data_IF_409635205024
#
_entry.id   IF_409635205024
#
_cell.length_a   1.000
_cell.length_b   1.000
_cell.length_c   1.000
_cell.angle_alpha   90.00
_cell.angle_beta   90.00
_cell.angle_gamma   90.00
#
_symmetry.space_group_name_H-M   'P 1'
#
loop_
_entity.id
_entity.type
_entity.pdbx_description
1 polymer ?
#
# COMPACT_ATOMS: atom_id res chain seq x y z
N UNK A 1 21.86 29.13 27.65
CA UNK A 1 22.08 27.38 27.79
C UNK A 1 21.06 26.57 27.46
N UNK A 2 20.29 25.75 26.77
CA UNK A 2 19.82 24.62 27.01
C UNK A 2 19.35 23.51 25.69
N UNK A 3 19.90 22.71 25.09
CA UNK A 3 20.46 21.87 23.85
C UNK A 3 19.35 20.76 24.51
N UNK A 4 17.65 20.76 23.72
CA UNK A 4 17.37 19.46 23.74
C UNK A 4 18.00 18.30 22.92
N UNK A 5 18.52 17.73 23.45
CA UNK A 5 18.78 16.08 22.54
C UNK A 5 17.70 15.18 22.44
N UNK A 6 17.25 15.15 21.34
CA UNK A 6 16.20 13.85 21.42
C UNK A 6 16.58 12.85 21.07
N UNK A 7 16.56 11.91 22.25
CA UNK A 7 17.18 10.37 22.66
C UNK A 7 16.41 9.97 21.31
N UNK A 8 17.04 9.18 20.11
CA UNK A 8 16.89 8.56 19.65
C UNK A 8 17.39 7.12 19.40
N UNK A 9 17.40 6.10 20.39
CA UNK A 9 18.24 5.07 20.74
C UNK A 9 17.29 4.06 20.28
N UNK A 10 17.88 3.68 18.87
CA UNK A 10 17.18 2.39 18.36
C UNK A 10 18.47 1.42 18.71
N UNK A 11 18.64 0.51 19.78
CA UNK A 11 19.36 -0.89 19.80
C UNK A 11 18.76 -1.31 18.30
N UNK A 12 20.25 -2.07 17.75
CA UNK A 12 20.52 -3.53 17.74
C UNK A 12 22.40 -3.28 17.10
N UNK A 13 22.50 -4.10 17.68
CA UNK A 13 24.05 -4.04 17.61
C UNK A 13 24.47 -5.54 16.17
N UNK A 14 25.51 -5.75 15.89
CA UNK A 14 26.73 -6.37 14.98
C UNK A 14 26.03 -7.87 14.97
N UNK A 15 26.36 -8.12 13.76
CA UNK A 15 26.66 -9.84 13.07
C UNK A 15 25.82 -10.27 12.51
N UNK A 16 25.65 -10.87 10.98
CA UNK A 16 25.05 -11.95 10.30
C UNK A 16 24.05 -12.45 11.16
N UNK A 17 22.74 -11.98 11.32
CA UNK A 17 21.56 -12.86 11.84
C UNK A 17 20.53 -12.61 10.94
N UNK A 18 20.23 -13.82 9.72
CA UNK A 18 19.40 -13.96 8.81
C UNK A 18 18.23 -14.15 9.31
N UNK A 19 17.61 -13.17 10.00
CA UNK A 19 16.47 -13.09 11.17
C UNK A 19 15.22 -12.18 10.09
N UNK A 20 14.03 -12.24 10.44
CA UNK A 20 12.97 -11.94 10.08
C UNK A 20 13.09 -10.01 10.37
N UNK A 21 12.64 -9.30 9.59
CA UNK A 21 12.90 -7.87 10.10
C UNK A 21 11.62 -7.42 9.59
N UNK A 22 11.22 -6.38 10.88
CA UNK A 22 10.14 -5.51 10.16
C UNK A 22 10.56 -3.90 10.26
N UNK A 23 9.71 -3.55 8.77
CA UNK A 23 10.25 -1.92 8.01
C UNK A 23 9.04 -1.10 7.46
N UNK A 24 8.54 0.13 7.81
CA UNK A 24 8.19 0.87 7.12
C UNK A 24 7.99 1.05 6.27
N UNK A 25 6.65 0.70 5.23
CA UNK A 25 7.28 0.58 3.80
C UNK A 25 5.96 1.76 3.28
N UNK A 26 5.89 2.28 1.96
CA UNK A 26 5.13 2.75 1.37
C UNK A 26 5.09 2.32 -0.15
N UNK A 27 3.84 2.14 -0.40
CA UNK A 27 3.49 1.96 -2.04
C UNK A 27 2.57 2.91 -2.57
N UNK A 28 2.77 3.53 -4.19
CA UNK A 28 2.70 4.36 -5.03
C UNK A 28 1.78 3.62 -6.04
N UNK A 29 0.72 4.20 -5.77
CA UNK A 29 -0.56 3.93 -7.33
C UNK A 29 -0.15 4.34 -8.36
N UNK A 30 0.64 5.71 -8.57
CA UNK A 30 0.98 5.76 -9.52
C UNK A 30 0.61 7.69 -9.60
N UNK A 31 0.63 8.44 -10.39
CA UNK A 31 0.42 9.80 -10.94
C UNK A 31 -0.22 9.56 -12.30
N UNK A 32 -2.22 9.95 -11.81
CA UNK A 32 -3.10 9.66 -12.63
C UNK A 32 -3.47 10.96 -12.71
N UNK A 33 -4.51 11.66 -13.74
CA UNK A 33 -5.61 12.53 -13.97
C UNK A 33 -6.37 12.44 -13.08
N UNK A 34 -7.00 13.87 -12.43
CA UNK A 34 -8.36 13.52 -11.76
C UNK A 34 -9.77 12.60 -12.42
N UNK A 35 -9.55 12.97 -14.39
CA UNK A 35 -10.46 12.30 -14.82
C UNK A 35 -9.84 10.37 -14.87
N UNK A 36 -9.09 10.07 -14.97
CA UNK A 36 -9.16 8.39 -14.62
C UNK A 36 -8.68 7.65 -13.46
N UNK A 37 -9.07 8.69 -12.03
CA UNK A 37 -9.14 8.27 -11.04
C UNK A 37 -10.78 8.75 -10.90
N UNK A 38 -11.29 9.05 -11.65
CA UNK A 38 -12.96 9.19 -11.05
C UNK A 38 -13.47 8.34 -12.05
N UNK A 39 -12.73 7.64 -13.38
CA UNK A 39 -13.39 6.65 -14.33
C UNK A 39 -13.05 5.25 -13.23
N UNK A 40 -11.73 5.09 -13.21
CA UNK A 40 -11.13 3.54 -12.94
C UNK A 40 -10.80 3.65 -11.87
N UNK A 41 -10.58 2.18 -11.23
CA UNK A 41 -10.04 2.18 -9.78
C UNK A 41 -8.71 1.68 -10.14
N UNK A 42 -7.94 2.40 -9.16
CA UNK A 42 -6.26 2.18 -9.42
C UNK A 42 -5.99 1.31 -8.31
N UNK A 43 -5.06 0.10 -8.88
CA UNK A 43 -4.73 -0.80 -8.46
C UNK A 43 -2.97 -0.57 -7.83
N UNK A 44 -2.52 -1.08 -7.12
CA UNK A 44 -0.93 -1.42 -6.78
C UNK A 44 -0.34 -2.37 -5.48
N UNK A 45 0.40 -2.96 -5.84
CA UNK A 45 1.07 -3.62 -4.72
C UNK A 45 2.45 -3.21 -4.21
N UNK A 46 2.77 -3.91 -2.91
CA UNK A 46 3.85 -3.22 -2.31
C UNK A 46 4.19 -4.27 -1.20
N UNK A 47 5.19 -3.82 -0.06
CA UNK A 47 5.26 -4.90 0.53
C UNK A 47 5.08 -4.52 2.19
N UNK A 48 4.18 -5.55 2.86
CA UNK A 48 3.47 -5.35 3.94
C UNK A 48 4.54 -5.06 5.32
N UNK A 49 5.52 -5.16 4.94
CA UNK A 49 6.55 -4.66 6.50
C UNK A 49 7.18 -5.58 6.67
N UNK A 50 6.67 -7.16 6.58
CA UNK A 50 7.68 -8.05 7.06
C UNK A 50 8.45 -8.91 6.25
N UNK A 51 9.88 -8.92 6.11
CA UNK A 51 10.47 -9.70 5.62
C UNK A 51 11.73 -10.82 6.14
N UNK A 52 11.57 -11.73 5.85
CA UNK A 52 12.77 -12.79 6.33
C UNK A 52 13.52 -13.96 5.08
N UNK A 53 14.37 -14.12 5.92
CA UNK A 53 15.26 -15.42 4.81
C UNK A 53 14.48 -16.72 4.94
N UNK A 54 13.45 -16.95 3.65
CA UNK A 54 12.80 -18.18 3.78
C UNK A 54 13.69 -19.44 3.38
N UNK A 55 14.90 -19.36 2.92
CA UNK A 55 15.51 -20.57 2.49
C UNK A 55 15.45 -21.63 3.19
N UNK A 56 15.89 -21.43 4.54
CA UNK A 56 16.27 -22.34 5.39
C UNK A 56 14.27 -22.35 6.16
N UNK A 57 13.73 -21.50 5.75
CA UNK A 57 12.14 -21.72 6.67
C UNK A 57 11.38 -22.57 5.94
N UNK A 58 11.81 -22.53 4.39
CA UNK A 58 10.60 -23.74 3.63
C UNK A 58 10.55 -24.93 3.89
N UNK A 59 11.83 -25.66 4.87
CA UNK A 59 12.09 -26.72 5.27
C UNK A 59 11.38 -27.18 6.65
N UNK A 60 10.66 -26.18 6.93
CA UNK A 60 10.18 -26.52 8.83
C UNK A 60 8.84 -25.55 9.18
N UNK A 61 8.09 -25.96 9.85
CA UNK A 61 6.83 -25.55 10.48
C UNK A 61 7.27 -24.00 10.65
N UNK A 62 6.40 -23.21 9.95
CA UNK A 62 6.79 -21.95 10.43
C UNK A 62 5.08 -21.38 10.65
N UNK A 63 4.86 -20.29 11.71
CA UNK A 63 3.95 -19.81 12.30
C UNK A 63 3.89 -17.97 12.03
N UNK A 64 2.91 -17.54 11.04
CA UNK A 64 2.81 -16.29 10.59
C UNK A 64 1.52 -15.68 10.86
N UNK A 65 1.25 -14.84 11.33
CA UNK A 65 -0.29 -13.89 11.51
C UNK A 65 -0.08 -12.74 11.72
N UNK A 66 -0.99 -11.98 10.92
CA UNK A 66 -1.23 -10.95 10.92
C UNK A 66 -2.64 -10.35 10.88
N UNK A 67 -2.50 -8.86 11.68
CA UNK A 67 -3.66 -8.13 12.11
C UNK A 67 -4.16 -6.82 11.45
N UNK A 68 -4.41 -6.12 11.48
CA UNK A 68 -4.46 -4.37 10.79
C UNK A 68 -5.03 -4.03 12.32
N UNK A 69 -4.36 -3.09 12.93
CA UNK A 69 -4.54 -2.66 14.45
C UNK A 69 -5.22 -1.60 13.88
N UNK A 70 -5.10 -0.21 12.79
CA UNK A 70 -5.41 0.73 12.83
C UNK A 70 -5.40 0.99 11.07
N UNK A 71 -6.83 1.53 10.66
CA UNK A 71 -6.51 2.44 8.96
C UNK A 71 -7.80 3.59 8.98
N UNK A 72 -7.44 4.10 8.19
CA UNK A 72 -9.02 4.75 8.03
C UNK A 72 -9.61 4.23 6.81
N UNK A 73 -8.91 3.48 5.78
CA UNK A 73 -9.22 2.82 4.34
C UNK A 73 -9.61 4.17 3.24
N UNK A 74 -8.83 5.23 4.02
CA UNK A 74 -9.12 6.27 2.78
C UNK A 74 -7.71 7.05 2.30
N UNK A 75 -7.49 7.58 1.15
CA UNK A 75 -6.15 8.17 0.89
C UNK A 75 -6.84 9.79 1.06
N UNK A 76 -6.21 10.30 2.05
CA UNK A 76 -7.09 11.75 2.06
C UNK A 76 -6.02 13.15 1.63
N UNK A 77 -6.53 13.96 0.28
CA UNK A 77 -5.67 14.63 0.07
C UNK A 77 -5.47 16.13 0.29
N UNK A 78 -5.10 17.47 -0.37
CA UNK A 78 -4.63 18.43 0.37
C UNK A 78 -5.80 18.85 0.76
N UNK A 79 -6.95 18.98 0.30
CA UNK A 79 -8.07 20.22 0.63
C UNK A 79 -9.30 19.06 1.59
N UNK A 80 -8.79 17.63 1.96
CA UNK A 80 -9.76 16.72 2.77
C UNK A 80 -10.63 16.25 1.97
N UNK A 81 -10.41 15.66 0.45
CA UNK A 81 -11.08 15.19 -0.31
C UNK A 81 -10.17 14.04 0.14
N UNK A 82 -11.27 12.45 0.00
CA UNK A 82 -11.12 11.30 0.02
C UNK A 82 -11.34 10.25 -0.79
N UNK A 83 -10.07 9.45 -1.09
CA UNK A 83 -10.72 8.31 -2.05
C UNK A 83 -10.58 6.75 -1.22
N UNK A 84 -11.55 6.28 -1.12
CA UNK A 84 -11.56 4.97 -0.70
C UNK A 84 -11.04 4.01 -1.19
N UNK A 85 -10.37 3.29 -0.26
CA UNK A 85 -9.07 2.01 -1.09
C UNK A 85 -9.30 0.81 0.19
N UNK A 86 -9.07 -0.51 -1.00
CA UNK A 86 -9.40 -1.64 -0.34
C UNK A 86 -7.66 -2.21 0.14
N UNK A 87 -7.40 -3.58 1.19
CA UNK A 87 -6.06 -3.73 0.86
C UNK A 87 -6.26 -5.45 1.25
N UNK A 88 -5.83 -6.10 0.86
CA UNK A 88 -5.62 -7.54 0.53
C UNK A 88 -4.13 -7.96 0.31
N UNK A 89 -4.36 -9.46 0.94
CA UNK A 89 -3.05 -10.46 1.10
C UNK A 89 -2.77 -10.88 -0.55
N UNK A 90 -3.85 -10.63 -1.43
CA UNK A 90 -3.63 -11.44 -2.74
C UNK A 90 -4.69 -9.95 -3.68
N UNK A 91 -4.17 -10.28 -4.94
CA UNK A 91 -4.62 -9.36 -6.18
C UNK A 91 -6.28 -8.96 -5.92
N UNK A 92 -7.01 -10.34 -5.95
CA UNK A 92 -8.40 -10.35 -6.21
C UNK A 92 -8.78 -11.20 -4.17
N UNK A 93 -8.29 -11.07 -3.07
CA UNK A 93 -8.25 -11.68 -1.96
C UNK A 93 -9.77 -10.79 -1.14
N UNK A 94 -9.99 -11.36 -0.16
CA UNK A 94 -10.91 -10.68 0.57
C UNK A 94 -10.31 -9.61 1.10
N UNK A 95 -10.62 -7.91 1.60
CA UNK A 95 -10.59 -6.87 2.11
C UNK A 95 -10.02 -7.45 3.19
N UNK A 96 -9.08 -7.11 3.94
CA UNK A 96 -8.52 -6.60 5.06
C UNK A 96 -9.08 -5.68 6.14
N UNK A 97 -10.02 -6.14 7.36
CA UNK A 97 -10.59 -5.81 8.23
C UNK A 97 -9.54 -5.49 9.32
N UNK A 98 -10.07 -4.18 10.07
CA UNK A 98 -9.07 -3.89 11.56
C UNK A 98 -9.91 -4.45 12.71
N UNK A 99 -8.92 -5.00 13.05
CA UNK A 99 -8.96 -6.62 14.30
C UNK A 99 -9.23 -7.77 13.94
N UNK A 100 -9.24 -8.18 12.81
CA UNK A 100 -9.39 -9.61 11.97
C UNK A 100 -7.88 -10.25 12.42
N UNK A 101 -7.81 -10.69 13.02
CA UNK A 101 -6.38 -11.62 12.64
C UNK A 101 -6.81 -13.01 11.61
N UNK A 102 -5.28 -12.91 10.96
CA UNK A 102 -5.33 -13.37 9.68
C UNK A 102 -4.20 -14.58 9.65
N UNK A 103 -4.88 -16.26 10.09
CA UNK A 103 -3.44 -17.19 10.48
C UNK A 103 -3.17 -17.43 8.97
N UNK A 104 -1.87 -16.97 8.58
CA UNK A 104 -1.04 -17.42 7.33
C UNK A 104 -0.09 -18.81 7.16
N UNK A 105 -0.13 -19.45 8.96
CA UNK A 105 0.73 -20.54 8.51
C UNK A 105 0.31 -21.97 7.77
N UNK A 106 -0.70 -21.73 7.06
CA UNK A 106 -0.75 -22.52 6.41
C UNK A 106 -0.60 -22.18 4.98
N UNK A 107 0.09 -21.25 4.76
CA UNK A 107 0.43 -21.20 3.09
C UNK A 107 1.78 -21.54 3.16
N UNK A 108 2.04 -22.08 1.75
CA UNK A 108 3.81 -22.07 1.70
C UNK A 108 4.64 -20.95 2.14
N UNK A 109 5.68 -21.06 2.66
CA UNK A 109 6.88 -19.80 3.02
C UNK A 109 6.63 -19.50 1.90
N UNK A 110 6.84 -19.77 0.57
CA UNK A 110 7.99 -19.53 -0.26
C UNK A 110 6.38 -18.55 -1.27
N UNK A 111 5.25 -19.00 -1.09
CA UNK A 111 4.06 -18.55 -1.75
C UNK A 111 3.56 -16.96 -0.75
N UNK A 112 3.97 -16.87 0.54
CA UNK A 112 3.68 -15.53 1.08
C UNK A 112 4.73 -14.86 1.50
N UNK A 113 6.08 -15.34 1.15
CA UNK A 113 7.10 -14.15 1.14
C UNK A 113 7.70 -13.81 -0.16
N UNK A 114 6.43 -14.16 -1.59
CA UNK A 114 6.70 -13.69 -2.41
C UNK A 114 7.10 -12.52 -3.28
N UNK A 115 6.90 -11.29 -2.65
CA UNK A 115 6.93 -10.04 -2.91
C UNK A 115 8.29 -9.70 -2.86
N UNK A 116 8.47 -8.60 -3.25
CA UNK A 116 10.42 -7.98 -3.21
C UNK A 116 10.89 -8.24 -2.09
N UNK A 117 12.31 -8.67 -2.38
CA UNK A 117 12.96 -9.09 -1.55
C UNK A 117 12.58 -9.52 -0.10
N UNK A 118 12.17 -10.98 -0.88
CA UNK A 118 11.17 -12.13 0.55
C UNK A 118 10.80 -11.29 1.55
N UNK A 119 9.39 -10.16 1.19
CA UNK A 119 8.66 -9.69 1.66
C UNK A 119 7.20 -10.54 1.63
N UNK A 120 5.80 -10.27 2.24
CA UNK A 120 4.95 -10.59 2.18
C UNK A 120 4.18 -9.44 1.04
N UNK A 121 3.67 -9.82 0.22
CA UNK A 121 3.03 -8.50 -0.50
C UNK A 121 1.88 -8.14 0.08
N UNK A 122 1.53 -6.79 -0.34
CA UNK A 122 -0.30 -6.14 0.06
C UNK A 122 -0.27 -5.67 -1.15
N UNK A 123 -1.65 -5.66 -1.76
CA UNK A 123 -2.35 -5.38 -2.80
C UNK A 123 -3.69 -4.59 -2.11
N UNK A 124 -3.21 -3.22 -3.04
CA UNK A 124 -4.12 -2.11 -3.16
C UNK A 124 -4.92 -1.86 -4.37
N UNK A 125 -6.36 -1.40 -4.02
CA UNK A 125 -7.12 -1.40 -4.61
C UNK A 125 -8.20 0.10 -4.23
N UNK A 126 -8.22 1.06 -4.92
CA UNK A 126 -8.52 1.90 -4.65
C UNK A 126 -10.53 2.11 -5.40
N UNK A 127 -11.07 2.99 -4.87
CA UNK A 127 -12.46 3.06 -5.56
C UNK A 127 -12.81 4.56 -6.62
N UNK A 128 -13.57 4.45 -7.63
CA UNK A 128 -13.15 5.21 -8.30
C UNK A 128 -14.04 6.69 -8.17
N UNK A 129 -13.25 7.53 -7.74
CA UNK A 129 -13.57 8.99 -6.96
C UNK A 129 -13.74 10.05 -7.71
N UNK A 130 -14.82 11.12 -8.08
CA UNK A 130 -14.59 11.99 -8.60
C UNK A 130 -14.53 13.53 -7.63
N UNK A 131 -14.52 14.14 -8.31
CA UNK A 131 -14.59 16.10 -7.41
C UNK A 131 -13.18 16.17 -6.73
N UNK A 132 -12.43 15.43 -7.51
CA UNK A 132 -10.79 15.13 -6.96
C UNK A 132 -10.01 16.63 -6.96
N UNK A 133 -9.04 17.33 -6.27
CA UNK A 133 -8.42 18.04 -6.67
C UNK A 133 -7.00 18.03 -7.23
N UNK A 134 -6.17 18.16 -7.88
CA UNK A 134 -4.41 17.86 -8.40
C UNK A 134 -3.85 18.37 -6.53
N UNK A 135 -2.69 16.75 -6.75
CA UNK A 135 -2.29 17.20 -5.49
C UNK A 135 -2.05 15.76 -4.60
N UNK A 136 -0.92 15.24 -3.92
CA UNK A 136 -0.96 13.99 -3.27
C UNK A 136 -2.07 13.41 -2.48
N UNK A 137 -2.61 12.07 -2.42
CA UNK A 137 -3.29 11.84 -1.69
C UNK A 137 -2.46 10.48 -0.87
N UNK A 138 -2.90 10.97 0.48
CA UNK A 138 -2.04 9.52 1.07
C UNK A 138 -2.97 8.81 2.44
N UNK A 139 -2.78 7.57 2.83
CA UNK A 139 -3.11 6.96 3.39
C UNK A 139 -2.34 5.83 4.44
N UNK A 140 -2.40 4.88 5.36
CA UNK A 140 -1.76 4.17 6.14
C UNK A 140 -2.89 3.14 6.27
N UNK A 141 -2.10 1.99 6.99
CA UNK A 141 -2.46 0.94 7.52
C UNK A 141 -1.06 0.38 8.92
N UNK A 142 -1.97 0.71 9.95
CA UNK A 142 -1.02 0.09 10.60
C UNK A 142 -0.98 -1.51 11.26
N UNK A 143 -0.19 -2.22 10.79
CA UNK A 143 -0.14 -3.83 10.87
C UNK A 143 0.47 -4.26 11.91
N UNK A 144 0.33 -5.47 12.63
CA UNK A 144 0.74 -6.27 13.85
C UNK A 144 0.92 -7.40 13.14
N UNK A 145 2.10 -8.05 13.26
CA UNK A 145 2.43 -8.84 12.71
C UNK A 145 2.99 -10.14 14.02
N UNK A 146 2.72 -11.78 13.72
CA UNK A 146 2.69 -12.67 14.95
C UNK A 146 3.71 -13.57 13.98
N UNK A 147 4.98 -13.71 14.35
CA UNK A 147 5.75 -14.74 13.62
C UNK A 147 6.57 -15.44 14.24
N UNK A 148 6.76 -16.75 13.69
CA UNK A 148 7.87 -17.32 14.36
C UNK A 148 8.49 -18.50 12.94
N UNK A 149 9.62 -17.79 12.37
CA UNK A 149 9.99 -18.34 11.48
C UNK A 149 11.46 -18.91 11.34
N UNK A 150 12.19 -20.43 11.14
CA UNK A 150 13.35 -20.51 11.08
C UNK A 150 14.86 -19.38 10.98
N UNK A 151 15.16 -19.14 11.30
CA UNK A 151 16.37 -17.89 11.01
C UNK A 151 17.57 -19.14 11.04
N UNK A 152 18.09 -20.06 11.08
CA UNK A 152 19.48 -20.81 11.34
C UNK A 152 18.48 -22.38 11.27
N UNK A 153 19.44 -22.89 10.48
CA UNK A 153 18.95 -24.68 10.60
C UNK A 153 19.79 -24.90 9.02
N UNK A 154 19.05 -26.44 9.29
CA UNK A 154 19.87 -27.05 7.67
C UNK A 154 18.97 -27.90 7.71
N UNK A 155 18.80 -29.34 8.20
CA UNK A 155 17.83 -30.03 7.67
C UNK A 155 16.71 -30.07 9.26
N UNK A 156 16.97 -29.57 10.07
CA UNK A 156 16.65 -29.00 11.00
C UNK A 156 16.65 -27.86 11.51
N UNK A 157 15.41 -26.78 12.31
CA UNK A 157 16.03 -25.22 12.53
C UNK A 157 16.26 -25.39 13.80
N UNK A 158 17.55 -24.78 13.92
CA UNK A 158 18.33 -24.05 14.99
C UNK A 158 17.93 -23.30 16.17
N UNK A 159 17.51 -22.56 15.66
CA UNK A 159 17.04 -20.99 15.87
C UNK A 159 15.68 -20.63 15.40
N UNK A 160 14.81 -20.05 15.72
CA UNK A 160 13.75 -18.78 15.15
C UNK A 160 13.62 -17.36 15.41
N UNK A 161 13.51 -16.93 14.37
CA UNK A 161 12.95 -15.53 14.39
C UNK A 161 11.83 -15.43 14.83
N UNK A 162 11.31 -14.77 15.92
CA UNK A 162 10.05 -14.59 16.29
C UNK A 162 9.57 -13.39 17.07
N UNK A 163 8.32 -13.08 16.81
CA UNK A 163 7.73 -11.31 17.57
C UNK A 163 7.46 -12.02 18.89
N UNK A 164 7.58 -10.73 19.91
CA UNK A 164 8.02 -10.48 21.07
C UNK A 164 6.61 -11.56 22.13
N UNK A 165 6.82 -12.24 22.46
CA UNK A 165 5.61 -13.31 23.33
C UNK A 165 5.25 -14.82 22.92
N UNK A 166 5.51 -14.67 21.32
CA UNK A 166 5.56 -16.02 20.63
C UNK A 166 6.26 -17.15 21.49
N UNK A 167 5.04 -18.34 21.62
CA UNK A 167 5.58 -19.25 22.06
C UNK A 167 4.97 -20.48 21.46
N UNK A 168 5.90 -21.66 20.39
CA UNK A 168 5.67 -22.16 19.89
C UNK A 168 4.84 -23.59 20.40
N UNK A 169 3.81 -24.32 19.84
CA UNK A 169 3.32 -25.66 20.45
C UNK A 169 4.32 -26.84 20.40
N UNK A 170 4.02 -27.30 21.83
CA UNK A 170 5.21 -28.34 22.17
C UNK A 170 4.44 -29.15 23.02
N UNK A 171 5.32 -30.40 23.25
CA UNK A 171 4.27 -31.51 24.40
C UNK A 171 4.08 -30.85 25.63
N UNK A 172 2.64 -30.55 26.00
CA UNK A 172 2.22 -29.79 26.75
C UNK A 172 1.67 -28.19 26.93
N UNK A 173 2.43 -27.63 25.48
CA UNK A 173 2.48 -26.09 25.54
C UNK A 173 1.54 -26.22 24.58
N UNK A 174 0.41 -24.73 24.71
CA UNK A 174 -0.80 -24.38 23.31
C UNK A 174 0.25 -23.52 22.85
N UNK A 175 0.32 -23.23 21.90
CA UNK A 175 0.45 -21.96 20.65
C UNK A 175 -0.05 -20.83 21.03
N UNK A 176 0.86 -19.96 21.44
CA UNK A 176 0.38 -18.48 22.00
C UNK A 176 1.42 -17.53 21.25
N UNK A 177 0.51 -16.70 20.32
CA UNK A 177 1.03 -16.20 19.64
C UNK A 177 1.79 -14.69 20.07
N UNK A 178 1.72 -14.19 21.20
CA UNK A 178 2.35 -13.55 21.96
C UNK A 178 1.51 -11.89 21.68
N UNK A 179 2.52 -10.57 21.79
CA UNK A 179 2.18 -9.61 21.25
C UNK A 179 2.34 -9.06 20.20
N UNK A 180 2.98 -9.83 19.46
CA UNK A 180 3.39 -9.60 17.85
C UNK A 180 4.20 -7.90 17.99
N UNK A 181 4.63 -7.70 16.55
CA UNK A 181 5.31 -6.24 16.46
C UNK A 181 4.40 -5.66 15.52
N UNK A 182 4.36 -4.03 15.47
CA UNK A 182 4.15 -3.49 14.56
C UNK A 182 4.51 -2.62 13.88
N UNK A 183 3.63 -2.36 12.42
CA UNK A 183 4.67 -2.21 11.46
C UNK A 183 3.48 -0.76 10.49
N UNK A 184 4.03 0.43 9.87
CA UNK A 184 3.32 1.32 9.57
C UNK A 184 3.53 1.12 7.64
N UNK A 185 2.66 0.86 7.54
CA UNK A 185 2.52 0.90 5.30
C UNK A 185 1.86 2.23 5.06
N UNK A 186 2.48 2.78 4.61
CA UNK A 186 2.05 4.23 4.11
C UNK A 186 1.68 3.54 2.26
N UNK A 187 0.38 4.14 1.74
CA UNK A 187 -0.30 4.49 0.52
C UNK A 187 -0.27 5.49 -0.05
N UNK A 188 -0.04 6.02 -1.37
CA UNK A 188 -0.05 6.73 -2.27
C UNK A 188 -0.51 7.15 -3.11
N UNK A 189 -1.02 8.06 -3.60
CA UNK A 189 -1.65 8.09 -4.99
C UNK A 189 -1.59 10.00 -6.00
N UNK A 190 -1.08 10.27 -6.76
CA UNK A 190 -0.74 11.50 -7.08
C UNK A 190 -1.88 11.78 -7.88
N UNK A 191 -2.77 12.68 -7.97
CA UNK A 191 -3.90 13.06 -8.64
C UNK A 191 -3.14 14.63 -9.57
N UNK A 192 -3.37 14.59 -10.99
CA UNK A 192 -2.95 15.54 -11.25
C UNK A 192 -4.27 15.90 -12.24
N UNK A 193 -3.91 17.55 -12.58
CA UNK A 193 -4.90 18.14 -12.88
C UNK A 193 -5.10 17.67 -14.29
N UNK A 194 -6.84 17.83 -14.69
CA UNK A 194 -7.22 17.43 -15.82
C UNK A 194 -7.65 18.54 -16.57
N UNK A 195 -6.78 19.37 -17.60
CA UNK A 195 -7.12 19.50 -18.98
C UNK A 195 -8.14 19.39 -19.84
N UNK A 196 -9.17 18.57 -19.70
CA UNK A 196 -10.30 18.71 -20.66
C UNK A 196 -10.87 20.12 -20.99
N UNK A 197 -10.57 20.34 -22.36
CA UNK A 197 -11.19 21.48 -23.34
C UNK A 197 -12.58 21.13 -23.54
N UNK A 198 -13.58 21.27 -22.99
CA UNK A 198 -15.41 20.88 -23.58
C UNK A 198 -15.32 22.22 -23.94
N UNK A 199 -15.01 22.44 -25.60
CA UNK A 199 -15.47 23.36 -26.29
C UNK A 199 -17.03 23.11 -26.89
N UNK A 200 -17.85 24.11 -26.63
CA UNK A 200 -19.46 23.61 -27.21
C UNK A 200 -18.97 23.80 -28.79
N UNK A 201 -19.66 23.21 -29.52
CA UNK A 201 -19.84 23.30 -31.07
C UNK A 201 -20.27 24.44 -31.26
N UNK A 202 -19.49 25.38 -31.92
CA UNK A 202 -19.88 26.84 -32.32
C UNK A 202 -20.77 26.31 -33.20
N UNK A 203 -21.97 26.53 -33.31
CA UNK A 203 -23.48 26.91 -34.05
C UNK A 203 -23.33 27.73 -34.94
N UNK A 204 -22.85 28.40 -35.82
CA UNK A 204 -22.81 29.14 -37.11
C UNK A 204 -24.52 28.70 -37.47
N UNK A 205 -25.61 28.83 -36.44
CA UNK A 205 -26.64 29.33 -37.30
C UNK A 205 -26.24 29.91 -39.11
N UNK A 206 -27.23 29.30 -39.39
CA UNK A 206 -27.57 29.60 -40.95
C UNK A 206 -27.61 31.00 -40.96
N UNK A 207 -27.20 32.04 -40.84
CA UNK A 207 -27.09 33.17 -41.42
C UNK A 207 -26.30 33.46 -42.74
N UNK A 208 -27.59 33.99 -43.85
CA UNK A 208 -27.19 34.13 -44.88
C UNK A 208 -26.23 35.04 -45.55
N UNK A 209 -25.28 34.80 -46.16
CA UNK A 209 -24.07 35.31 -46.54
C UNK A 209 -24.66 37.12 -47.61
N UNK A 210 -24.51 38.24 -46.53
CA UNK A 210 -25.10 39.16 -47.41
C UNK A 210 -24.05 39.56 -48.28
N UNK A 211 -24.10 38.87 -49.52
CA UNK A 211 -23.43 39.24 -50.63
C UNK A 211 -24.28 40.52 -51.49
N UNK A 212 -22.91 41.70 -51.31
CA UNK A 212 -22.97 43.10 -52.24
C UNK A 212 -22.49 44.24 -51.78
N UNK A 213 -21.84 44.42 -52.30
CA UNK A 213 -20.88 45.67 -52.61
C UNK A 213 -20.44 46.14 -53.62
N UNK A 214 -21.34 46.60 -54.44
CA UNK A 214 -20.87 47.29 -55.74
C UNK A 214 -19.57 48.02 -55.62
N UNK A 215 -18.73 48.59 -56.87
CA UNK A 215 -17.84 49.32 -56.70
C UNK A 215 -18.94 50.71 -57.38
N UNK A 216 -18.89 52.10 -56.76
CA UNK A 216 -19.08 52.96 -57.56
C UNK A 216 -18.31 53.71 -58.11
N UNK A 217 -18.77 53.90 -59.64
CA UNK A 217 -17.49 54.56 -60.43
C UNK A 217 -18.19 55.84 -60.20
N UNK A 218 -16.59 56.98 -59.81
CA UNK A 218 -16.42 58.22 -59.98
C UNK A 218 -16.47 58.61 -61.08
N UNK A 219 -17.34 60.04 -61.55
CA UNK A 219 -17.77 61.01 -62.60
C UNK A 219 -16.09 61.50 -62.81
N UNK A 220 -16.05 61.82 -64.30
CA UNK A 220 -15.29 62.26 -65.41
C UNK A 220 -14.66 63.54 -65.17
#
# INVERSE_FOLDING_TARGET
>A
MRHRRHAGRLVDDAGHRRSCTLSATSTNLGSLSSYTVANTAQAGSGSAGLQCDILLAALTTHYVGLQVDASTFRLTGPSGQTIPFTAALSANGAALAIGSFQNLSSLSIVSLFAGTNNSIPLYFRTTATSGLRAGRYTGFLDLRWFYSVCSLGAAVCLSYSSSPGFVRPGLGVALNWGAGSTVRVNVELTVLNDCIITAPAASFGSAPLVAASTPSPGPS
#
